data_IF_686958350411
#
_entry.id   IF_686958350411
#
_cell.length_a   1.000
_cell.length_b   1.000
_cell.length_c   1.000
_cell.angle_alpha   90.00
_cell.angle_beta   90.00
_cell.angle_gamma   90.00
#
_symmetry.space_group_name_H-M   'P 1'
#
loop_
_entity.id
_entity.type
_entity.pdbx_description
1 polymer ?
#
# COMPACT_ATOMS: atom_id res chain seq x y z
N UNK A 1 3.62 -62.89 18.06
CA UNK A 1 5.52 -62.77 18.41
C UNK A 1 5.40 -61.70 18.89
N UNK A 2 5.40 -60.86 19.90
CA UNK A 2 6.09 -60.85 21.20
C UNK A 2 6.83 -59.19 21.67
N UNK A 3 5.81 -58.35 22.17
CA UNK A 3 6.28 -57.36 23.57
C UNK A 3 7.27 -56.05 22.84
N UNK A 4 6.84 -54.86 22.85
CA UNK A 4 7.55 -54.06 23.29
C UNK A 4 6.36 -53.12 24.26
N UNK A 5 6.70 -53.45 25.68
CA UNK A 5 5.81 -52.47 26.81
C UNK A 5 6.72 -52.26 28.18
N UNK A 6 6.72 -51.36 28.37
CA UNK A 6 7.22 -50.28 29.66
C UNK A 6 8.67 -50.54 29.42
N UNK A 7 9.30 -48.95 29.66
CA UNK A 7 10.07 -48.19 30.38
C UNK A 7 9.93 -46.94 30.67
N UNK A 8 9.55 -46.16 31.56
CA UNK A 8 8.97 -44.79 32.47
C UNK A 8 7.74 -44.96 32.82
N UNK A 9 7.98 -45.85 34.13
CA UNK A 9 7.13 -45.48 35.64
C UNK A 9 8.37 -45.91 36.47
N UNK A 10 8.33 -44.25 37.58
CA UNK A 10 9.33 -45.29 38.67
C UNK A 10 10.21 -43.17 38.84
N UNK A 11 9.91 -42.03 38.55
CA UNK A 11 10.92 -41.17 39.13
C UNK A 11 9.94 -40.81 40.49
N UNK A 12 10.73 -40.97 41.89
CA UNK A 12 9.79 -40.67 42.82
C UNK A 12 9.17 -39.36 42.91
N UNK A 13 7.56 -39.42 43.19
CA UNK A 13 7.49 -37.78 43.31
C UNK A 13 7.78 -37.10 43.78
N UNK A 14 8.58 -37.15 44.84
CA UNK A 14 8.90 -36.12 45.56
C UNK A 14 10.11 -35.45 45.05
N UNK A 15 11.23 -36.14 43.98
CA UNK A 15 11.71 -35.22 43.23
C UNK A 15 11.21 -34.00 42.48
N UNK A 16 10.25 -34.24 41.45
CA UNK A 16 9.82 -33.62 40.89
C UNK A 16 8.97 -32.59 41.18
N UNK A 17 8.52 -32.57 42.41
CA UNK A 17 8.05 -31.27 43.44
C UNK A 17 9.09 -30.04 43.89
N UNK A 18 10.30 -30.90 44.32
CA UNK A 18 11.65 -30.57 44.86
C UNK A 18 11.91 -29.33 43.30
N UNK A 19 11.88 -29.84 42.25
CA UNK A 19 12.56 -29.54 40.91
C UNK A 19 12.01 -28.57 40.44
N UNK A 20 10.13 -28.13 40.43
CA UNK A 20 9.45 -27.30 40.28
C UNK A 20 9.53 -26.11 41.33
N UNK A 21 9.53 -26.59 42.38
CA UNK A 21 9.87 -25.59 43.94
C UNK A 21 11.12 -24.71 43.64
N UNK A 22 12.10 -25.15 43.08
CA UNK A 22 13.34 -24.84 42.98
C UNK A 22 14.05 -23.29 41.58
N UNK A 23 12.67 -24.10 40.83
CA UNK A 23 12.92 -23.49 39.09
C UNK A 23 11.91 -22.39 39.52
N UNK A 24 10.66 -22.29 40.05
CA UNK A 24 9.30 -21.00 40.62
C UNK A 24 10.86 -20.08 41.59
N UNK A 25 11.22 -20.83 42.36
CA UNK A 25 12.11 -19.78 43.27
C UNK A 25 13.28 -19.01 42.75
N UNK A 26 14.04 -19.50 41.52
CA UNK A 26 15.07 -19.34 40.80
C UNK A 26 14.04 -18.15 39.87
N UNK A 27 13.03 -17.92 39.29
CA UNK A 27 12.33 -17.15 38.38
C UNK A 27 11.68 -16.29 39.50
N UNK A 28 11.40 -15.89 40.80
CA UNK A 28 11.03 -15.14 41.12
C UNK A 28 12.10 -13.89 41.57
N UNK A 29 13.49 -14.40 41.57
CA UNK A 29 14.61 -13.67 41.98
C UNK A 29 15.28 -12.67 40.76
N UNK A 30 14.65 -13.32 39.75
CA UNK A 30 14.97 -12.64 38.44
C UNK A 30 14.45 -11.60 37.92
N UNK A 31 13.08 -11.22 38.44
CA UNK A 31 12.26 -10.02 38.45
C UNK A 31 12.56 -8.41 39.39
N UNK A 32 13.71 -9.10 40.26
CA UNK A 32 14.03 -7.54 40.99
C UNK A 32 14.85 -6.54 40.71
N UNK A 33 16.00 -7.08 39.82
CA UNK A 33 17.25 -5.83 38.95
C UNK A 33 16.53 -5.54 37.97
N UNK A 34 15.79 -4.37 37.99
CA UNK A 34 15.86 -3.28 36.93
C UNK A 34 15.63 -1.87 37.83
N UNK A 35 16.34 -0.87 38.40
CA UNK A 35 16.05 0.30 38.21
C UNK A 35 16.82 1.02 37.29
N UNK A 36 16.27 1.88 37.03
CA UNK A 36 16.96 3.26 35.49
C UNK A 36 17.40 4.22 36.61
N UNK A 37 19.15 4.49 36.44
CA UNK A 37 19.63 5.48 37.14
C UNK A 37 20.17 6.23 35.92
N UNK A 38 19.36 7.48 36.10
CA UNK A 38 19.51 8.97 34.87
C UNK A 38 20.86 9.87 34.93
N UNK A 39 21.37 9.74 33.86
CA UNK A 39 22.49 10.84 33.97
C UNK A 39 22.34 11.62 32.52
N UNK A 40 22.07 12.54 32.45
CA UNK A 40 22.30 13.55 31.04
C UNK A 40 23.83 14.13 31.36
N UNK A 41 25.09 14.14 30.26
CA UNK A 41 24.72 15.25 30.03
C UNK A 41 24.65 16.02 28.07
N UNK A 42 24.61 17.23 28.05
CA UNK A 42 25.05 18.25 26.80
C UNK A 42 25.60 19.00 27.39
N UNK A 43 26.68 19.61 26.59
CA UNK A 43 26.65 19.82 25.01
C UNK A 43 28.30 20.20 24.87
N UNK A 44 28.38 19.97 23.60
CA UNK A 44 29.70 21.04 22.79
C UNK A 44 29.54 21.21 21.41
N UNK A 45 30.02 22.34 21.05
CA UNK A 45 29.97 23.22 19.99
C UNK A 45 31.28 22.34 19.20
N UNK A 46 30.25 22.59 17.53
CA UNK A 46 31.07 23.19 16.66
C UNK A 46 30.20 23.58 15.47
N UNK A 47 30.27 24.67 15.04
CA UNK A 47 30.20 25.63 14.03
C UNK A 47 30.90 25.51 12.86
N UNK A 48 30.45 25.21 11.08
CA UNK A 48 31.35 25.54 10.06
C UNK A 48 30.73 26.28 9.46
N UNK A 49 30.21 27.02 9.22
CA UNK A 49 29.81 28.73 8.43
C UNK A 49 29.64 27.63 6.91
N UNK A 50 28.77 28.15 5.80
CA UNK A 50 28.95 28.26 4.15
C UNK A 50 27.83 29.14 3.91
N UNK A 51 28.41 30.00 3.24
CA UNK A 51 27.41 31.21 2.90
C UNK A 51 26.99 31.44 2.22
N UNK A 52 25.26 31.49 1.90
CA UNK A 52 24.36 33.00 1.23
C UNK A 52 24.72 32.66 -0.49
N UNK A 53 24.06 32.75 -1.33
CA UNK A 53 22.44 34.05 -0.68
C UNK A 53 21.19 33.22 -1.50
N UNK A 54 20.22 34.35 -0.52
CA UNK A 54 18.85 34.10 -0.64
C UNK A 54 18.46 35.05 -1.69
N UNK A 55 17.53 34.62 -2.57
CA UNK A 55 16.60 35.53 -3.44
C UNK A 55 14.86 36.04 -2.19
N UNK A 56 14.98 37.04 -1.89
CA UNK A 56 13.36 37.13 -1.11
C UNK A 56 12.30 37.49 -1.71
N UNK A 57 10.97 36.93 -1.46
CA UNK A 57 10.00 36.87 -2.36
C UNK A 57 9.00 36.72 -1.19
N UNK A 58 9.19 37.30 -0.23
CA UNK A 58 7.73 37.52 0.78
C UNK A 58 6.38 37.57 -0.03
N UNK A 59 5.80 37.02 0.18
CA UNK A 59 3.92 37.08 0.35
C UNK A 59 3.09 36.17 1.35
N UNK A 60 3.41 37.02 2.48
CA UNK A 60 2.27 36.62 3.20
C UNK A 60 0.85 36.70 3.01
N UNK A 61 -0.06 35.92 3.10
CA UNK A 61 -1.75 35.79 2.60
C UNK A 61 -2.10 34.83 3.85
N UNK A 62 -2.57 35.71 4.78
CA UNK A 62 -3.30 35.17 5.77
C UNK A 62 -4.96 34.88 5.32
N UNK A 63 -5.24 34.13 5.28
CA UNK A 63 -6.82 33.62 5.16
C UNK A 63 -7.48 32.44 6.34
N UNK A 64 -7.70 32.97 7.03
CA UNK A 64 -8.52 32.62 8.42
C UNK A 64 -8.85 31.42 8.44
N UNK A 65 -9.18 30.69 9.65
CA UNK A 65 -9.88 29.40 9.93
C UNK A 65 -11.35 29.24 9.20
N UNK A 66 -11.26 28.35 8.84
CA UNK A 66 -12.60 27.18 8.35
C UNK A 66 -12.51 26.08 9.09
N UNK A 67 -12.27 25.69 10.37
CA UNK A 67 -12.64 24.85 10.84
C UNK A 67 -14.46 24.24 10.36
N UNK A 68 -14.14 23.94 9.35
CA UNK A 68 -15.17 22.48 8.47
C UNK A 68 -14.68 21.33 9.10
N UNK A 69 -15.51 20.75 10.29
CA UNK A 69 -15.56 19.52 10.68
C UNK A 69 -16.08 18.38 8.86
N UNK A 70 -15.39 17.58 8.28
CA UNK A 70 -15.74 16.94 7.08
C UNK A 70 -16.59 16.33 7.80
N UNK A 71 -17.85 15.84 6.97
CA UNK A 71 -18.93 15.01 7.55
C UNK A 71 -18.35 13.66 7.45
N UNK A 72 -17.82 13.01 8.74
CA UNK A 72 -17.81 11.77 8.36
C UNK A 72 -18.76 10.81 7.63
N UNK A 73 -17.91 10.09 6.24
CA UNK A 73 -19.12 9.89 5.62
C UNK A 73 -19.60 8.59 6.35
N UNK A 74 -21.32 8.80 6.51
CA UNK A 74 -22.11 8.01 7.40
C UNK A 74 -21.82 6.79 5.83
N UNK A 75 -21.05 5.61 5.95
CA UNK A 75 -21.39 4.26 5.02
C UNK A 75 -22.77 3.80 5.23
N UNK A 76 -23.56 4.15 4.36
CA UNK A 76 -24.87 3.70 4.09
C UNK A 76 -24.69 2.28 4.48
N UNK A 77 -26.25 1.91 5.51
CA UNK A 77 -26.23 0.85 5.41
C UNK A 77 -26.18 -0.08 5.19
N UNK A 78 -25.05 -0.98 4.67
CA UNK A 78 -24.30 -1.86 3.43
C UNK A 78 -25.38 -3.03 4.79
N UNK A 79 -25.81 -4.06 4.19
CA UNK A 79 -26.54 -5.15 4.61
C UNK A 79 -25.46 -6.06 4.81
N UNK A 80 -25.45 -6.47 6.55
CA UNK A 80 -23.99 -6.75 7.16
C UNK A 80 -23.91 -8.48 7.02
N UNK A 81 -25.24 -8.86 6.01
CA UNK A 81 -24.08 -10.28 4.87
C UNK A 81 -23.06 -10.22 4.36
N UNK A 82 -22.32 -11.08 5.00
CA UNK A 82 -21.22 -11.97 4.49
C UNK A 82 -21.42 -12.45 3.17
N UNK A 83 -20.61 -11.25 2.35
CA UNK A 83 -21.21 -11.75 0.68
C UNK A 83 -20.27 -13.29 0.85
N UNK A 84 -21.20 -14.53 -0.49
CA UNK A 84 -20.90 -15.50 -0.69
C UNK A 84 -19.28 -15.52 -0.60
N UNK A 85 -18.60 -16.49 -0.38
CA UNK A 85 -17.57 -17.53 -0.76
C UNK A 85 -17.17 -17.33 -2.64
N UNK A 86 -17.48 -17.94 -2.86
CA UNK A 86 -17.82 -17.61 -4.82
C UNK A 86 -18.18 -16.32 -5.34
N UNK A 87 -19.06 -15.33 -5.10
CA UNK A 87 -18.94 -14.21 -5.25
C UNK A 87 -17.49 -13.75 -5.04
N UNK A 88 -16.84 -13.53 -3.84
CA UNK A 88 -15.75 -12.87 -3.71
C UNK A 88 -14.70 -13.71 -4.73
N UNK A 89 -14.82 -15.38 -5.10
CA UNK A 89 -14.01 -15.57 -5.89
C UNK A 89 -13.96 -14.93 -7.33
N UNK A 90 -14.93 -14.86 -7.73
CA UNK A 90 -15.33 -14.46 -9.18
C UNK A 90 -14.59 -12.57 -9.29
N UNK A 91 -15.30 -12.02 -8.18
CA UNK A 91 -14.84 -10.76 -8.10
C UNK A 91 -13.09 -10.77 -8.05
N UNK A 92 -12.27 -11.50 -7.49
CA UNK A 92 -10.77 -11.98 -7.46
C UNK A 92 -10.45 -12.50 -8.83
N UNK A 93 -10.97 -13.37 -9.67
CA UNK A 93 -10.27 -13.75 -10.90
C UNK A 93 -10.80 -12.43 -11.97
N UNK A 94 -11.55 -11.59 -11.72
CA UNK A 94 -11.45 -10.49 -12.71
C UNK A 94 -10.73 -9.41 -12.80
N UNK A 95 -9.99 -9.23 -11.60
CA UNK A 95 -9.15 -8.38 -10.85
C UNK A 95 -8.05 -8.37 -11.47
N UNK A 96 -7.25 -7.64 -11.14
CA UNK A 96 -6.24 -7.43 -11.57
C UNK A 96 -4.64 -7.87 -10.86
N UNK A 97 -5.29 -8.36 -9.39
CA UNK A 97 -4.50 -9.54 -8.73
C UNK A 97 -4.60 -10.71 -8.98
N UNK A 98 -5.65 -10.92 -10.06
CA UNK A 98 -5.07 -12.21 -10.78
C UNK A 98 -4.76 -12.45 -11.90
N UNK A 99 -3.69 -11.42 -12.23
CA UNK A 99 -3.44 -11.36 -13.72
C UNK A 99 -2.01 -10.13 -13.45
N UNK A 100 -0.82 -11.45 -12.49
CA UNK A 100 0.25 -10.14 -12.35
C UNK A 100 1.73 -10.78 -13.00
N UNK A 101 1.43 -10.92 -13.96
CA UNK A 101 2.67 -11.59 -14.51
C UNK A 101 3.46 -10.35 -14.92
N UNK A 102 4.92 -10.28 -14.73
CA UNK A 102 5.73 -9.13 -14.92
C UNK A 102 6.96 -9.93 -15.02
N UNK A 103 7.46 -9.14 -15.89
CA UNK A 103 9.22 -9.07 -15.81
C UNK A 103 9.93 -7.72 -16.07
N UNK A 104 11.14 -7.78 -16.04
CA UNK A 104 12.02 -6.59 -15.94
C UNK A 104 12.67 -6.45 -17.40
N UNK A 105 13.07 -5.31 -17.79
CA UNK A 105 13.71 -5.32 -19.25
C UNK A 105 14.96 -6.27 -19.53
N UNK A 106 15.45 -7.09 -18.41
CA UNK A 106 16.48 -8.13 -19.24
C UNK A 106 15.32 -9.59 -18.93
N UNK A 107 14.12 -9.42 -18.92
CA UNK A 107 13.50 -11.00 -18.90
C UNK A 107 13.48 -11.34 -17.68
N UNK A 108 13.86 -10.67 -16.64
CA UNK A 108 13.83 -11.62 -15.64
C UNK A 108 12.48 -10.97 -14.25
N UNK A 109 12.31 -12.04 -13.20
CA UNK A 109 11.01 -11.41 -12.76
C UNK A 109 11.37 -12.44 -11.24
N UNK A 110 12.06 -12.72 -11.14
CA UNK A 110 12.41 -13.43 -9.69
C UNK A 110 12.13 -12.34 -8.68
N UNK A 111 12.55 -11.60 -8.44
CA UNK A 111 12.44 -10.32 -7.66
C UNK A 111 11.32 -9.70 -7.23
N UNK A 112 10.38 -9.70 -9.03
CA UNK A 112 8.99 -9.25 -8.66
C UNK A 112 8.04 -10.15 -8.14
N UNK A 113 8.37 -11.39 -7.84
CA UNK A 113 7.83 -12.64 -7.18
C UNK A 113 7.73 -12.23 -5.59
N UNK A 114 7.99 -11.08 -5.15
CA UNK A 114 8.14 -10.45 -3.89
C UNK A 114 6.61 -9.90 -3.28
N UNK A 115 6.20 -9.46 -4.73
CA UNK A 115 4.98 -8.66 -4.50
C UNK A 115 3.69 -9.36 -5.37
N UNK A 116 4.13 -10.58 -6.50
CA UNK A 116 3.65 -10.54 -7.38
C UNK A 116 3.67 -12.23 -6.99
N UNK A 117 2.69 -13.08 -7.21
CA UNK A 117 2.98 -14.14 -7.28
C UNK A 117 3.20 -15.08 -8.53
N UNK A 118 4.15 -16.55 -7.75
CA UNK A 118 4.24 -16.92 -7.07
C UNK A 118 4.95 -16.40 -5.62
N UNK A 119 4.60 -16.43 -4.25
CA UNK A 119 5.55 -15.93 -3.29
C UNK A 119 6.42 -17.18 -2.98
N UNK A 120 7.07 -17.03 -3.68
CA UNK A 120 8.75 -18.54 -3.17
C UNK A 120 9.87 -17.30 -3.52
N UNK A 121 9.45 -16.01 -3.35
CA UNK A 121 11.17 -14.90 -2.99
C UNK A 121 11.42 -15.64 -1.79
N UNK A 122 12.94 -15.75 -1.93
CA UNK A 122 13.79 -15.79 -0.99
C UNK A 122 14.61 -14.67 -0.52
N UNK A 123 14.48 -13.96 0.56
CA UNK A 123 15.00 -12.48 0.94
C UNK A 123 16.71 -12.81 1.06
N UNK A 124 17.87 -12.00 0.45
CA UNK A 124 18.97 -12.11 0.46
C UNK A 124 19.77 -12.29 1.77
N UNK A 125 20.57 -13.21 2.22
CA UNK A 125 21.27 -13.54 3.43
C UNK A 125 21.50 -12.02 4.40
N UNK A 126 21.16 -10.73 3.80
CA UNK A 126 21.89 -9.26 4.12
C UNK A 126 20.42 -8.79 4.97
N UNK A 127 19.15 -9.41 4.09
CA UNK A 127 17.60 -8.49 4.49
C UNK A 127 17.26 -9.61 5.41
N UNK A 128 17.45 -10.80 6.11
CA UNK A 128 17.22 -11.72 6.61
C UNK A 128 17.49 -11.50 8.18
N UNK A 129 16.65 -11.05 9.12
CA UNK A 129 16.73 -11.36 10.69
C UNK A 129 17.77 -11.98 11.24
N UNK A 130 18.61 -11.85 12.17
CA UNK A 130 19.95 -12.17 12.75
C UNK A 130 19.29 -13.51 13.41
N UNK A 131 18.14 -14.29 13.59
CA UNK A 131 18.15 -15.45 14.21
C UNK A 131 17.91 -16.23 12.75
N UNK A 132 17.45 -15.84 11.81
CA UNK A 132 18.11 -16.54 9.94
C UNK A 132 19.13 -17.17 10.52
N UNK A 133 20.45 -15.75 10.58
CA UNK A 133 21.88 -15.83 10.09
C UNK A 133 22.75 -16.66 11.14
N UNK A 134 21.70 -17.50 11.97
CA UNK A 134 22.34 -18.32 13.12
C UNK A 134 22.43 -19.46 12.27
N UNK A 135 21.47 -20.29 11.29
CA UNK A 135 21.66 -21.39 11.16
C UNK A 135 22.87 -21.16 9.91
N UNK A 136 23.65 -22.47 9.70
CA UNK A 136 24.70 -22.52 8.36
C UNK A 136 23.84 -23.36 7.24
N UNK A 137 22.47 -22.63 7.21
CA UNK A 137 22.12 -23.70 5.94
C UNK A 137 22.24 -22.54 4.90
N UNK A 138 22.92 -22.47 3.77
CA UNK A 138 22.71 -21.90 2.36
C UNK A 138 21.45 -22.35 1.58
N UNK A 139 20.67 -21.04 1.47
CA UNK A 139 19.28 -21.52 0.61
C UNK A 139 19.80 -20.79 -0.75
N UNK A 140 19.86 -21.67 -2.03
CA UNK A 140 20.49 -21.24 -3.26
C UNK A 140 19.35 -20.40 -3.52
N UNK A 141 19.98 -19.38 -4.60
CA UNK A 141 18.85 -18.15 -4.68
C UNK A 141 18.22 -18.74 -5.73
N UNK A 142 16.89 -17.98 -6.22
CA UNK A 142 15.58 -18.37 -6.96
C UNK A 142 16.09 -18.11 -8.17
N UNK A 143 15.41 -19.30 -9.82
CA UNK A 143 15.95 -19.15 -10.86
C UNK A 143 15.75 -17.54 -11.15
N UNK A 144 16.67 -16.81 -12.00
CA UNK A 144 16.15 -15.25 -12.12
C UNK A 144 14.79 -14.97 -13.36
N UNK A 145 14.28 -16.13 -14.27
CA UNK A 145 13.17 -16.57 -14.54
C UNK A 145 11.85 -16.98 -13.82
N UNK A 146 10.80 -16.78 -13.24
CA UNK A 146 9.77 -17.95 -13.53
C UNK A 146 9.16 -17.64 -14.07
N UNK A 147 8.72 -19.44 -15.36
CA UNK A 147 8.06 -19.04 -16.32
C UNK A 147 6.50 -18.37 -16.26
N UNK A 148 5.71 -17.92 -17.34
CA UNK A 148 4.37 -17.82 -17.14
C UNK A 148 3.79 -18.57 -16.61
N UNK A 149 3.75 -20.05 -17.35
CA UNK A 149 3.09 -21.46 -16.92
C UNK A 149 2.93 -21.67 -15.79
N UNK A 150 4.56 -21.46 -14.61
CA UNK A 150 3.95 -21.26 -13.25
C UNK A 150 3.85 -20.02 -12.48
N UNK A 151 3.42 -19.23 -13.03
CA UNK A 151 3.04 -17.76 -12.70
C UNK A 151 1.54 -18.02 -12.33
N UNK A 152 1.75 -17.82 -10.57
CA UNK A 152 0.65 -17.59 -10.17
C UNK A 152 -0.37 -15.93 -10.15
N UNK A 153 -1.31 -16.08 -9.11
CA UNK A 153 -2.35 -14.80 -8.97
C UNK A 153 -2.15 -14.86 -7.59
N UNK A 154 -2.28 -13.73 -7.00
CA UNK A 154 -2.06 -13.29 -5.90
C UNK A 154 -3.05 -14.21 -5.21
N UNK A 155 -2.59 -14.65 -4.21
CA UNK A 155 -3.59 -16.29 -3.70
C UNK A 155 -4.42 -15.13 -2.31
N UNK A 156 -4.92 -15.52 -1.95
CA UNK A 156 -6.21 -15.32 -0.44
C UNK A 156 -5.30 -15.21 0.82
N UNK A 157 -4.43 -16.07 0.47
CA UNK A 157 -3.33 -16.19 1.56
C UNK A 157 -2.92 -14.80 1.88
N UNK A 158 -2.40 -14.70 0.86
CA UNK A 158 -1.61 -13.09 1.63
C UNK A 158 -1.89 -11.98 2.15
N UNK A 159 -3.53 -12.26 1.85
CA UNK A 159 -3.96 -10.61 2.57
C UNK A 159 -5.26 -11.11 3.79
N UNK A 160 -5.22 -12.84 3.80
CA UNK A 160 -6.26 -13.69 4.90
C UNK A 160 -5.07 -14.79 5.30
N UNK A 161 -5.55 -15.07 6.81
CA UNK A 161 -4.57 -16.61 7.55
C UNK A 161 -5.73 -17.86 6.63
N UNK A 162 -5.39 -18.59 6.15
CA UNK A 162 -6.21 -20.10 5.40
C UNK A 162 -5.93 -20.81 6.74
N UNK A 163 -7.37 -21.16 7.56
CA UNK A 163 -7.27 -22.40 7.80
C UNK A 163 -7.91 -23.85 8.06
N UNK A 164 -7.37 -24.79 8.03
CA UNK A 164 -8.49 -26.06 7.55
C UNK A 164 -8.60 -25.85 6.10
N UNK A 165 -8.01 -25.21 4.85
CA UNK A 165 -8.67 -24.77 3.84
C UNK A 165 -9.62 -23.68 3.56
N UNK A 166 -10.18 -23.20 5.04
CA UNK A 166 -10.88 -21.74 4.92
C UNK A 166 -10.04 -20.51 4.66
N UNK A 167 -10.53 -19.63 4.02
CA UNK A 167 -9.86 -18.15 4.37
C UNK A 167 -10.71 -17.54 5.35
N UNK A 168 -10.19 -17.27 6.20
CA UNK A 168 -10.56 -15.96 7.50
C UNK A 168 -10.81 -14.85 7.10
N UNK A 169 -11.98 -13.88 7.48
CA UNK A 169 -12.44 -12.72 7.12
C UNK A 169 -11.12 -11.94 7.53
N UNK A 170 -10.69 -12.05 8.79
CA UNK A 170 -9.74 -11.25 9.15
C UNK A 170 -8.65 -10.49 8.16
N UNK A 171 -7.97 -9.77 8.22
CA UNK A 171 -6.74 -9.30 7.64
C UNK A 171 -5.28 -9.63 8.11
N UNK A 172 -4.49 -9.94 7.41
CA UNK A 172 -3.36 -10.51 7.90
C UNK A 172 -2.50 -10.44 6.79
N UNK A 173 -1.23 -10.17 6.68
CA UNK A 173 0.03 -10.31 5.75
C UNK A 173 0.70 -11.68 6.30
N UNK A 174 0.64 -12.23 5.04
CA UNK A 174 1.59 -13.70 4.99
C UNK A 174 3.18 -12.96 5.03
N UNK A 175 3.84 -12.67 6.12
CA UNK A 175 5.42 -12.32 6.11
C UNK A 175 6.39 -13.40 5.53
N UNK A 176 5.99 -14.92 5.88
CA UNK A 176 7.22 -15.92 5.38
C UNK A 176 5.88 -17.17 4.54
N UNK A 177 5.74 -16.96 3.33
CA UNK A 177 5.08 -18.12 2.97
C UNK A 177 5.54 -19.31 3.12
N UNK A 178 7.10 -19.81 3.16
CA UNK A 178 7.38 -20.91 3.61
C UNK A 178 6.97 -22.03 4.36
N UNK A 179 6.61 -21.08 5.44
CA UNK A 179 5.99 -21.99 6.90
C UNK A 179 4.59 -20.54 6.88
N UNK A 180 4.15 -20.17 6.34
CA UNK A 180 2.81 -19.62 6.45
C UNK A 180 2.68 -19.07 7.97
N UNK A 181 3.85 -18.32 8.25
CA UNK A 181 3.80 -16.85 9.10
C UNK A 181 3.50 -15.90 8.98
N UNK A 182 2.33 -15.36 9.58
CA UNK A 182 1.87 -14.30 9.87
C UNK A 182 1.80 -13.12 10.59
N UNK A 183 1.71 -11.84 10.03
CA UNK A 183 1.95 -10.54 10.87
C UNK A 183 0.27 -10.04 10.85
N UNK A 184 0.27 -9.98 12.07
CA UNK A 184 -0.83 -8.93 12.34
C UNK A 184 -0.30 -7.20 11.91
N UNK A 185 -1.53 -6.77 10.97
CA UNK A 185 -1.72 -5.27 10.25
C UNK A 185 -2.84 -4.76 10.75
N UNK A 186 -2.98 -3.23 11.12
CA UNK A 186 -3.67 -2.49 11.61
C UNK A 186 -4.54 -1.73 10.67
N UNK A 187 -4.63 -1.72 9.04
CA UNK A 187 -5.58 -1.85 8.52
C UNK A 187 -5.25 -2.06 7.41
N UNK A 188 -6.20 -1.92 6.34
CA UNK A 188 -6.17 -2.82 4.89
C UNK A 188 -5.10 -2.11 4.10
N UNK A 189 -5.12 -0.80 4.65
CA UNK A 189 -3.83 0.38 4.06
C UNK A 189 -2.52 -0.25 3.97
N UNK A 190 -2.73 -0.38 5.69
CA UNK A 190 -0.92 -1.07 5.82
C UNK A 190 -0.36 -2.73 5.30
N UNK A 191 -1.64 -3.14 5.31
CA UNK A 191 -1.85 -4.64 4.35
C UNK A 191 -1.17 -4.20 2.70
N UNK A 192 -1.94 -3.48 2.14
CA UNK A 192 -1.72 -3.03 0.55
C UNK A 192 -0.35 -2.24 0.82
N UNK A 193 0.07 -1.58 1.47
CA UNK A 193 1.27 -1.12 1.26
C UNK A 193 2.59 -1.82 1.74
N UNK A 194 2.39 -3.43 1.95
CA UNK A 194 3.39 -4.25 1.68
C UNK A 194 3.61 -4.59 0.55
N UNK A 195 2.86 -4.51 -0.83
CA UNK A 195 3.50 -4.64 -2.25
C UNK A 195 3.11 -3.23 -2.81
N UNK A 196 2.49 -2.50 -2.07
CA UNK A 196 2.43 -1.42 -3.11
C UNK A 196 2.84 0.42 -2.47
N UNK A 197 4.40 0.25 -2.46
CA UNK A 197 5.42 0.60 -2.31
C UNK A 197 6.35 0.81 -3.31
N UNK A 198 6.97 2.10 -2.98
CA UNK A 198 8.80 2.50 -3.45
C UNK A 198 9.16 2.01 -2.38
N UNK A 199 9.99 0.73 -3.13
CA UNK A 199 11.12 0.20 -2.39
C UNK A 199 11.99 -0.47 -3.06
N UNK A 200 13.55 -0.25 -2.65
CA UNK A 200 14.39 -0.37 -3.51
C UNK A 200 14.53 -2.23 -4.11
N UNK A 201 14.86 -2.73 -4.37
CA UNK A 201 15.52 -2.26 -6.32
C UNK A 201 14.21 -1.69 -7.45
N UNK A 202 13.11 -1.41 -6.63
CA UNK A 202 12.06 -1.02 -7.06
C UNK A 202 11.46 0.24 -7.52
N UNK A 203 13.02 0.81 -7.56
CA UNK A 203 12.47 2.41 -7.52
C UNK A 203 11.46 2.98 -8.35
N UNK A 204 11.29 2.41 -9.25
CA UNK A 204 10.09 2.68 -10.78
C UNK A 204 8.76 2.65 -10.63
N UNK A 205 8.72 1.60 -9.25
CA UNK A 205 7.46 1.66 -8.28
C UNK A 205 6.87 2.94 -8.25
N UNK A 206 5.76 3.44 -8.55
CA UNK A 206 5.09 4.75 -7.76
C UNK A 206 4.74 4.41 -6.34
N UNK A 207 5.29 5.11 -5.67
CA UNK A 207 4.43 5.47 -4.13
C UNK A 207 3.46 5.82 -4.47
N UNK A 208 1.88 4.94 -3.33
CA UNK A 208 1.15 5.80 -3.57
C UNK A 208 0.72 6.37 -2.32
N UNK A 209 0.58 7.52 -2.52
CA UNK A 209 -0.01 8.43 -1.32
C UNK A 209 -0.68 9.42 -1.67
N UNK A 210 -2.15 8.70 -0.35
CA UNK A 210 -2.97 9.18 -0.23
C UNK A 210 -3.04 10.55 0.65
N UNK A 211 -3.47 11.51 -0.04
CA UNK A 211 -3.13 13.12 0.69
C UNK A 211 -4.08 14.31 -0.09
N UNK A 212 -3.54 15.37 0.24
CA UNK A 212 -4.65 16.42 -0.11
C UNK A 212 -6.00 16.42 0.37
N UNK A 213 -6.97 16.66 -0.60
CA UNK A 213 -8.56 16.18 0.17
C UNK A 213 -8.73 15.55 0.66
N UNK A 214 -8.09 13.99 0.15
CA UNK A 214 -8.49 12.72 0.75
C UNK A 214 -7.82 12.33 1.93
N UNK A 215 -7.11 13.14 2.20
CA UNK A 215 -6.10 12.73 3.42
C UNK A 215 -6.67 12.45 4.83
N UNK A 216 -6.16 10.79 4.85
CA UNK A 216 -6.62 9.94 6.14
C UNK A 216 -7.78 9.37 6.07
N UNK A 217 -8.11 8.76 4.42
CA UNK A 217 -8.72 8.13 3.56
C UNK A 217 -7.88 6.77 3.56
N UNK A 218 -8.55 5.52 3.98
CA UNK A 218 -8.09 4.40 3.82
C UNK A 218 -8.11 3.69 2.13
N UNK A 219 -7.46 2.50 1.83
CA UNK A 219 -7.46 2.32 0.60
C UNK A 219 -8.78 1.43 0.35
N UNK A 220 -9.30 0.78 1.21
CA UNK A 220 -10.82 0.36 1.17
C UNK A 220 -11.95 0.97 1.42
N UNK A 221 -11.49 2.03 1.72
CA UNK A 221 -12.62 3.28 1.87
C UNK A 221 -12.78 4.11 -0.14
N UNK A 222 -11.95 3.50 -0.76
CA UNK A 222 -12.56 3.82 -2.13
C UNK A 222 -12.56 2.29 -3.17
N UNK A 223 -11.53 1.33 -2.52
CA UNK A 223 -11.58 0.73 -3.47
C UNK A 223 -12.23 -0.69 -2.93
N UNK A 224 -13.04 -1.57 -3.92
CA UNK A 224 -13.28 -2.85 -3.16
C UNK A 224 -11.59 -3.97 -3.33
N UNK A 225 -11.11 -4.43 -2.00
CA UNK A 225 -9.98 -4.96 -2.16
C UNK A 225 -10.11 -6.50 -3.20
N UNK A 226 -11.14 -7.03 -3.43
CA UNK A 226 -11.23 -8.18 -4.49
C UNK A 226 -11.65 -7.66 -5.84
N UNK A 227 -12.22 -6.61 -6.38
CA UNK A 227 -12.00 -6.56 -7.54
C UNK A 227 -11.43 -5.59 -8.01
N UNK A 228 -10.94 -4.26 -7.08
CA UNK A 228 -10.12 -3.34 -7.62
C UNK A 228 -10.90 -2.07 -7.78
N UNK A 229 -12.16 -2.37 -7.98
CA UNK A 229 -12.96 -1.40 -8.34
C UNK A 229 -12.66 -0.22 -7.33
N UNK A 230 -12.73 1.29 -7.99
CA UNK A 230 -12.85 2.30 -7.15
C UNK A 230 -13.69 3.43 -8.06
N UNK A 231 -14.56 3.85 -7.20
CA UNK A 231 -15.72 4.56 -7.74
C UNK A 231 -15.47 6.13 -6.62
N UNK A 232 -15.13 6.73 -7.11
CA UNK A 232 -15.84 8.50 -6.74
C UNK A 232 -17.00 8.53 -6.45
N UNK A 233 -17.80 8.63 -7.01
CA UNK A 233 -19.28 8.85 -6.86
C UNK A 233 -19.88 7.88 -6.23
N UNK A 234 -20.11 6.91 -6.93
CA UNK A 234 -20.78 5.40 -6.25
C UNK A 234 -20.72 4.59 -4.86
N UNK A 235 -19.57 5.46 -4.32
CA UNK A 235 -18.85 5.23 -2.70
C UNK A 235 -19.78 5.82 -2.02
N UNK A 236 -20.94 6.77 -2.47
CA UNK A 236 -21.90 8.07 -1.97
C UNK A 236 -21.00 8.97 -1.05
N UNK A 237 -19.60 8.94 -1.24
CA UNK A 237 -18.93 10.56 -1.37
C UNK A 237 -18.83 11.47 -2.15
N UNK A 238 -19.44 11.07 -3.19
CA UNK A 238 -19.28 12.84 -4.41
C UNK A 238 -20.66 12.57 -5.24
N UNK A 239 -21.66 11.79 -4.18
CA UNK A 239 -22.94 11.63 -4.93
C UNK A 239 -23.40 12.87 -5.18
N UNK A 240 -24.34 13.40 -6.39
CA UNK A 240 -24.91 14.83 -7.13
C UNK A 240 -24.12 15.41 -7.82
N UNK A 241 -22.55 15.44 -7.77
CA UNK A 241 -21.85 15.95 -8.96
C UNK A 241 -22.51 16.69 -9.89
N UNK A 242 -23.53 15.23 -10.82
CA UNK A 242 -23.75 15.19 -11.53
C UNK A 242 -24.97 16.07 -11.87
N UNK A 243 -25.51 16.56 -10.70
CA UNK A 243 -26.93 17.14 -10.29
C UNK A 243 -27.02 18.10 -9.28
N UNK A 244 -27.10 18.95 -10.15
CA UNK A 244 -28.17 20.27 -9.47
C UNK A 244 -27.91 21.26 -8.45
N UNK A 245 -26.71 21.39 -8.09
CA UNK A 245 -26.20 22.50 -6.82
C UNK A 245 -25.78 23.82 -7.78
N UNK A 246 -26.29 24.16 -9.23
CA UNK A 246 -25.55 25.34 -10.27
C UNK A 246 -24.41 24.27 -10.90
N UNK A 247 -23.85 25.49 -12.09
CA UNK A 247 -22.82 24.61 -12.66
C UNK A 247 -21.85 24.98 -12.45
N UNK A 248 -21.19 23.60 -11.43
CA UNK A 248 -19.44 23.88 -11.11
C UNK A 248 -18.93 23.73 -12.14
N UNK A 249 -17.97 24.91 -12.48
CA UNK A 249 -17.11 24.85 -13.95
C UNK A 249 -16.20 23.65 -14.24
N UNK A 250 -16.22 22.81 -15.30
CA UNK A 250 -15.93 21.40 -15.60
C UNK A 250 -16.54 20.23 -15.14
N UNK A 251 -17.65 20.53 -14.53
CA UNK A 251 -18.51 19.03 -14.23
C UNK A 251 -19.70 19.47 -15.05
N UNK A 252 -19.61 19.87 -16.36
CA UNK A 252 -20.44 19.57 -17.26
C UNK A 252 -20.44 18.66 -18.61
N UNK A 253 -21.08 18.24 -19.52
CA UNK A 253 -21.47 17.51 -21.09
C UNK A 253 -19.66 17.96 -21.15
N UNK A 254 -19.09 18.66 -21.61
CA UNK A 254 -18.06 19.10 -22.58
C UNK A 254 -16.76 18.57 -22.02
N UNK A 255 -16.57 18.02 -20.25
CA UNK A 255 -15.94 17.18 -19.25
C UNK A 255 -16.37 15.94 -19.44
N UNK A 256 -17.48 15.50 -19.76
CA UNK A 256 -17.46 14.06 -19.50
C UNK A 256 -16.50 12.79 -19.93
N UNK A 257 -15.85 13.28 -21.01
CA UNK A 257 -14.72 12.61 -21.29
C UNK A 257 -13.03 12.53 -20.35
N UNK A 258 -13.27 13.71 -19.35
CA UNK A 258 -12.50 14.23 -18.32
C UNK A 258 -12.47 12.93 -17.18
N UNK A 259 -11.48 12.40 -17.06
CA UNK A 259 -11.68 11.43 -15.57
C UNK A 259 -11.66 12.76 -14.12
N UNK A 260 -11.82 12.31 -13.03
CA UNK A 260 -11.82 13.28 -12.55
C UNK A 260 -10.35 13.51 -11.57
N UNK A 261 -9.38 12.42 -11.65
CA UNK A 261 -7.87 12.45 -11.51
C UNK A 261 -7.17 13.06 -12.93
N UNK A 262 -7.38 13.82 -13.47
CA UNK A 262 -7.47 14.54 -14.64
C UNK A 262 -7.17 16.09 -14.54
N UNK A 263 -8.36 16.73 -13.35
CA UNK A 263 -8.43 17.40 -13.08
C UNK A 263 -7.94 17.96 -12.06
N UNK A 264 -8.29 16.79 -10.87
CA UNK A 264 -7.97 16.91 -9.23
C UNK A 264 -6.93 16.64 -8.89
N UNK A 265 -5.95 16.11 -9.63
CA UNK A 265 -4.44 15.47 -9.70
C UNK A 265 -3.86 17.05 -9.15
N UNK A 266 -2.97 16.13 -7.67
CA UNK A 266 -1.84 17.18 -6.90
C UNK A 266 -0.38 16.62 -6.56
N UNK A 267 -0.45 15.70 -7.69
CA UNK A 267 1.04 14.69 -7.69
C UNK A 267 1.41 15.07 -9.03
N UNK A 268 0.85 16.00 -9.67
CA UNK A 268 1.50 16.78 -10.77
C UNK A 268 2.12 15.90 -11.74
N UNK A 269 1.03 14.82 -11.83
CA UNK A 269 1.29 13.66 -12.94
C UNK A 269 0.90 14.93 -14.54
N UNK A 270 1.18 14.25 -15.35
CA UNK A 270 0.67 14.62 -16.88
C UNK A 270 -0.52 14.22 -17.47
N UNK A 271 -1.41 15.07 -18.18
CA UNK A 271 -2.28 15.06 -18.44
C UNK A 271 -2.88 14.38 -20.09
N UNK A 272 -3.54 13.98 -20.45
CA UNK A 272 -3.91 14.05 -21.85
C UNK A 272 -4.99 13.07 -22.15
N UNK A 273 -5.13 12.76 -23.38
CA UNK A 273 -6.07 11.86 -24.02
C UNK A 273 -5.44 10.32 -23.98
N UNK A 274 -5.91 9.46 -23.79
CA UNK A 274 -5.90 7.87 -23.76
C UNK A 274 -6.00 7.98 -25.33
N UNK A 275 -5.74 6.34 -25.38
CA UNK A 275 -6.61 5.48 -27.01
C UNK A 275 -7.26 5.79 -27.36
N UNK A 276 -8.71 5.88 -26.06
CA UNK A 276 -9.78 5.87 -26.40
C UNK A 276 -10.31 7.48 -26.44
N UNK A 277 -9.74 8.03 -26.83
CA UNK A 277 -9.71 9.52 -26.13
C UNK A 277 -9.98 10.25 -24.99
N UNK A 278 -10.03 9.14 -23.65
CA UNK A 278 -10.57 9.74 -22.52
C UNK A 278 -8.90 10.71 -21.22
N UNK A 279 -9.47 11.42 -21.18
CA UNK A 279 -8.35 12.07 -20.71
C UNK A 279 -8.23 11.58 -19.32
N UNK A 280 -6.71 11.30 -18.92
CA UNK A 280 -6.52 10.72 -17.85
C UNK A 280 -5.25 11.17 -17.46
N UNK A 281 -4.78 10.82 -16.35
CA UNK A 281 -3.63 11.37 -15.81
C UNK A 281 -2.55 10.07 -16.03
N UNK A 282 -0.95 10.61 -16.43
CA UNK A 282 0.22 9.76 -17.24
C UNK A 282 1.21 10.09 -15.64
N UNK A 283 2.61 9.05 -16.24
CA UNK A 283 3.31 9.07 -14.76
C UNK A 283 4.18 10.18 -15.92
N UNK A 284 4.80 11.20 -15.05
CA UNK A 284 5.77 12.20 -15.69
C UNK A 284 6.94 11.72 -16.25
N UNK A 285 7.33 10.47 -16.32
CA UNK A 285 8.42 9.88 -16.88
C UNK A 285 7.71 8.73 -16.91
N UNK A 286 8.36 8.28 -18.60
CA UNK A 286 8.49 7.08 -18.63
C UNK A 286 9.63 6.39 -18.05
N UNK A 287 8.94 4.98 -17.94
CA UNK A 287 10.46 3.75 -17.37
C UNK A 287 11.78 4.21 -18.81
N UNK A 288 12.72 3.97 -18.44
CA UNK A 288 13.65 4.17 -19.91
C UNK A 288 13.93 3.28 -20.63
N UNK A 289 12.89 2.33 -20.21
CA UNK A 289 11.76 1.03 -21.43
C UNK A 289 10.83 1.52 -22.29
N UNK A 290 10.28 2.26 -21.34
CA UNK A 290 8.91 2.81 -22.13
C UNK A 290 8.50 3.69 -23.17
N UNK A 291 8.28 3.39 -24.26
CA UNK A 291 8.35 4.64 -25.27
C UNK A 291 7.10 5.50 -25.28
N UNK A 292 6.14 5.06 -24.28
CA UNK A 292 4.61 5.36 -24.36
C UNK A 292 4.41 5.75 -22.80
N UNK A 293 3.86 7.10 -22.89
CA UNK A 293 3.62 7.38 -21.45
C UNK A 293 2.52 6.40 -20.80
N UNK A 294 2.80 6.01 -19.47
CA UNK A 294 1.73 4.63 -18.64
C UNK A 294 0.59 5.44 -17.82
N UNK A 295 -0.61 5.45 -18.10
CA UNK A 295 -1.57 5.82 -17.68
C UNK A 295 -1.76 6.17 -15.55
N UNK A 296 -1.91 6.49 -15.38
CA UNK A 296 -1.54 6.71 -13.57
C UNK A 296 -2.84 7.58 -13.17
N UNK A 297 -3.80 6.66 -11.94
CA UNK A 297 -4.43 7.42 -11.33
C UNK A 297 -4.04 8.10 -10.54
N UNK A 298 -4.32 9.65 -10.05
CA UNK A 298 -3.92 10.22 -8.63
C UNK A 298 -3.92 9.92 -7.75
N UNK A 299 -3.76 9.53 -6.86
CA UNK A 299 -3.89 9.05 -5.19
C UNK A 299 -3.97 10.80 -4.17
N UNK A 300 -2.76 11.41 -4.66
CA UNK A 300 -3.24 12.97 -3.95
C UNK A 300 -4.25 14.21 -4.51
N UNK A 301 -5.09 14.08 -4.43
CA UNK A 301 -6.35 14.97 -4.59
C UNK A 301 -6.27 16.38 -4.06
N UNK A 302 -6.57 17.07 -5.15
CA UNK A 302 -6.60 18.45 -4.55
C UNK A 302 -8.49 18.88 -4.77
N UNK A 303 -8.84 20.04 -4.29
CA UNK A 303 -10.14 19.98 -4.57
C UNK A 303 -10.10 21.49 -5.71
N UNK A 304 -9.33 22.33 -5.38
CA UNK A 304 -8.61 23.80 -6.66
C UNK A 304 -8.36 22.79 -8.12
N UNK A 305 -8.98 23.26 -8.77
CA UNK A 305 -8.52 22.70 -9.92
C UNK A 305 -7.83 23.73 -10.95
N UNK A 306 -6.40 23.56 -11.81
CA UNK A 306 -6.25 24.64 -12.24
C UNK A 306 -5.99 23.99 -14.06
N UNK A 307 -7.07 24.93 -14.19
CA UNK A 307 -8.03 24.75 -15.94
C UNK A 307 -6.78 24.89 -16.79
N UNK A 308 -5.96 25.48 -16.87
CA UNK A 308 -4.73 25.53 -17.94
C UNK A 308 -3.71 24.82 -17.90
N UNK A 309 -4.17 23.48 -17.17
CA UNK A 309 -3.54 21.95 -17.40
C UNK A 309 -3.88 22.02 -18.77
N UNK A 310 -4.91 22.29 -18.72
CA UNK A 310 -5.72 21.50 -20.70
C UNK A 310 -5.68 22.49 -21.17
N UNK A 311 -6.44 24.40 -20.90
CA UNK A 311 -6.55 25.00 -21.36
C UNK A 311 -5.67 26.04 -21.81
N UNK A 312 -4.20 25.64 -22.24
CA UNK A 312 -3.38 26.77 -22.46
C UNK A 312 -3.02 27.02 -24.16
N UNK A 313 -2.49 28.01 -24.54
CA UNK A 313 -2.04 28.52 -25.72
C UNK A 313 -1.14 27.62 -26.47
N UNK A 314 -1.44 26.77 -27.63
CA UNK A 314 -0.98 25.97 -28.78
C UNK A 314 -0.93 24.65 -28.17
N UNK A 315 -2.19 24.60 -27.14
CA UNK A 315 -2.49 23.07 -26.31
C UNK A 315 -2.11 21.86 -28.37
N UNK A 316 -1.49 21.10 -28.26
CA UNK A 316 -1.18 19.71 -29.29
C UNK A 316 -2.61 19.57 -29.73
N UNK A 317 -3.69 19.50 -28.94
CA UNK A 317 -5.25 18.65 -29.18
C UNK A 317 -6.12 19.90 -29.34
N UNK A 318 -5.34 21.50 -29.42
CA UNK A 318 -6.69 22.02 -30.06
C UNK A 318 -7.51 22.73 -28.98
N UNK A 319 -7.45 22.43 -27.60
CA UNK A 319 -7.90 23.29 -26.80
C UNK A 319 -7.39 24.51 -26.34
N UNK A 320 -8.11 25.96 -26.33
CA UNK A 320 -7.70 27.19 -26.51
C UNK A 320 -8.26 27.31 -24.74
N UNK A 321 -6.76 28.80 -24.57
CA UNK A 321 -7.53 29.44 -23.31
C UNK A 321 -8.51 29.61 -22.94
N UNK A 322 -9.29 29.77 -21.86
CA UNK A 322 -10.64 29.62 -21.40
C UNK A 322 -10.52 31.22 -21.12
N UNK A 323 -11.72 32.04 -21.45
CA UNK A 323 -11.50 33.69 -21.34
C UNK A 323 -11.82 33.90 -19.61
N UNK A 324 -11.51 34.51 -19.25
CA UNK A 324 -12.68 34.83 -17.58
C UNK A 324 -12.43 33.66 -16.48
N UNK A 325 -11.62 32.66 -16.97
CA UNK A 325 -11.63 31.74 -15.52
C UNK A 325 -9.79 31.95 -15.07
N UNK A 326 -9.56 32.69 -14.03
CA UNK A 326 -8.53 33.14 -13.79
C UNK A 326 -8.03 31.94 -12.89
N UNK A 327 -6.70 31.30 -13.15
CA UNK A 327 -5.76 30.38 -11.92
C UNK A 327 -5.76 31.19 -11.18
N UNK A 328 -7.04 30.56 -9.82
CA UNK A 328 -6.61 30.70 -8.41
C UNK A 328 -5.79 30.42 -7.79
#
# INVERSE_FOLDING_TARGET
>A
MTKAKKLFNGAPRKLTFWIFLTLMLLLAFSLAACKPTGTAPAPDSSSTKSSAPATTGTNSNENPDQNGQAPKATKAAENNQPEDSNVIEAKWQSSKHASTYVQDGNNYNASCAQCHAPVNFVPSMDSMPESCKSCKFEIAPPPPLIAESEWKNVECKICHKVKKKQVQAEISWLEIPPIEEYSEVASTTELCSKCHTQSEPLAQHVSIVVAGAHQGLGCDDCHDPHDLSADCASSGCHSGIDSASGPIAGHDDAHAMVTCSACHDADGLTVGPDAAGKWVTFRPQALESETEPTPFTSHNTAVDVACDRCHFANNPWGLNPVDGVSSK
#
